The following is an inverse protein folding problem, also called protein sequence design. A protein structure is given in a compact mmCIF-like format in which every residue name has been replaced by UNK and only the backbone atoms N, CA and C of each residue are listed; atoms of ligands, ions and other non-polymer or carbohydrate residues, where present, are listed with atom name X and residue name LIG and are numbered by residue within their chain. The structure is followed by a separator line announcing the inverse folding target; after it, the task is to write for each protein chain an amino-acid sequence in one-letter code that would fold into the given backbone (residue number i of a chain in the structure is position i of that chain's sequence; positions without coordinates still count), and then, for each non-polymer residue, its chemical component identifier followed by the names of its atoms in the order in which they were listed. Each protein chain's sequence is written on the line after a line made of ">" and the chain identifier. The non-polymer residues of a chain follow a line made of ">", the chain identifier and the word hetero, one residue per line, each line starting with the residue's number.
data_IF_940536066518
#
_entry.id   IF_940536066518
#
_cell.length_a   1.000
_cell.length_b   1.000
_cell.length_c   1.000
_cell.angle_alpha   90.00
_cell.angle_beta   90.00
_cell.angle_gamma   90.00
#
_symmetry.space_group_name_H-M   'P 1'
#
loop_
_entity.id
_entity.type
_entity.pdbx_description
1 polymer ?
#
# COMPACT_ATOMS: atom_id res chain seq x y z
N UNK A 1 -8.34 -6.39 -6.66
CA UNK A 1 -7.44 -7.15 -5.98
C UNK A 1 -6.81 -8.55 -6.81
N UNK A 2 -5.87 -8.70 -7.22
CA UNK A 2 -5.76 -9.96 -6.98
C UNK A 2 -6.02 -10.46 -5.85
N UNK A 3 -6.99 -11.60 -5.70
CA UNK A 3 -7.79 -12.36 -4.83
C UNK A 3 -7.68 -11.93 -3.41
N UNK A 4 -5.98 -12.67 -3.27
CA UNK A 4 -5.22 -11.72 -2.01
C UNK A 4 -4.27 -10.76 -2.16
N UNK A 5 -4.10 -9.77 -1.33
CA UNK A 5 -3.19 -8.88 -1.07
C UNK A 5 -1.69 -8.90 -1.64
N UNK A 6 -1.13 -10.30 -1.14
CA UNK A 6 0.12 -10.45 -1.49
C UNK A 6 0.40 -10.77 -2.77
N UNK A 7 -1.08 -11.12 -3.50
CA UNK A 7 -0.66 -12.00 -4.94
C UNK A 7 -0.11 -10.87 -5.62
N UNK A 8 -0.20 -9.33 -5.57
CA UNK A 8 0.23 -8.54 -6.25
C UNK A 8 2.27 -8.55 -5.72
N UNK A 9 2.56 -8.70 -4.64
CA UNK A 9 3.70 -8.83 -4.34
C UNK A 9 4.17 -9.58 -5.41
N UNK A 10 3.77 -10.95 -5.08
CA UNK A 10 4.28 -12.48 -5.71
C UNK A 10 4.78 -11.86 -7.32
N UNK A 11 3.92 -11.37 -7.45
CA UNK A 11 4.03 -10.82 -9.19
C UNK A 11 4.52 -9.57 -9.35
N UNK A 12 5.27 -8.90 -8.51
CA UNK A 12 6.35 -7.55 -8.10
C UNK A 12 7.69 -8.39 -8.47
N UNK A 13 7.79 -9.46 -7.18
CA UNK A 13 9.26 -10.08 -6.96
C UNK A 13 9.59 -10.54 -8.40
N UNK A 14 8.82 -11.41 -9.12
CA UNK A 14 9.17 -12.22 -10.31
C UNK A 14 9.33 -10.92 -11.43
N UNK A 15 8.34 -9.68 -11.51
CA UNK A 15 9.03 -8.79 -12.44
C UNK A 15 10.52 -8.51 -11.86
N UNK A 16 10.53 -8.15 -10.85
CA UNK A 16 11.30 -7.83 -10.53
C UNK A 16 13.03 -8.57 -11.07
N UNK A 17 12.86 -9.51 -10.51
CA UNK A 17 13.75 -11.16 -11.23
C UNK A 17 14.17 -10.51 -12.55
N UNK A 18 13.27 -10.34 -13.45
CA UNK A 18 13.15 -10.51 -14.86
C UNK A 18 14.14 -9.15 -15.15
N UNK A 19 14.48 -8.35 -14.20
CA UNK A 19 15.55 -6.82 -14.40
C UNK A 19 16.40 -7.18 -14.06
N UNK A 20 16.64 -8.46 -13.27
CA UNK A 20 18.26 -8.55 -12.33
C UNK A 20 18.51 -8.16 -10.89
N UNK A 21 17.21 -7.67 -10.48
CA UNK A 21 16.53 -7.30 -8.69
C UNK A 21 16.02 -8.23 -8.24
N UNK A 22 16.23 -8.37 -6.99
CA UNK A 22 14.96 -8.74 -5.96
C UNK A 22 14.79 -8.09 -4.96
N UNK A 23 13.32 -8.38 -3.76
CA UNK A 23 12.85 -7.63 -2.58
C UNK A 23 13.90 -8.28 -1.98
N UNK A 24 14.54 -7.56 -1.23
CA UNK A 24 15.32 -7.78 0.16
C UNK A 24 14.22 -7.96 1.53
N UNK A 25 15.23 -8.79 1.92
CA UNK A 25 14.31 -9.22 3.63
C UNK A 25 14.68 -7.70 4.61
N UNK A 26 13.71 -7.64 4.95
CA UNK A 26 13.42 -6.31 5.81
C UNK A 26 12.32 -5.16 4.58
N UNK A 27 12.76 -5.01 3.32
CA UNK A 27 12.42 -4.20 2.80
C UNK A 27 10.40 -3.97 3.57
N UNK A 28 10.07 -2.60 3.40
CA UNK A 28 8.91 -2.65 3.52
C UNK A 28 7.87 -1.97 2.02
N UNK A 29 6.53 -2.87 1.58
CA UNK A 29 6.22 -2.83 0.33
C UNK A 29 4.73 -2.75 0.78
N UNK A 30 4.72 -1.66 -0.26
CA UNK A 30 2.99 -1.68 -0.10
C UNK A 30 2.15 -2.57 -1.35
N UNK A 31 0.95 -3.14 -0.75
CA UNK A 31 0.61 -4.58 -1.25
C UNK A 31 -0.12 -3.44 -2.62
N UNK A 32 -0.67 -2.16 -2.75
CA UNK A 32 -1.51 -1.33 -3.47
C UNK A 32 -2.65 -0.64 -2.79
N UNK A 33 -3.39 -0.23 -3.30
CA UNK A 33 -4.67 0.66 -3.08
C UNK A 33 -5.82 -0.32 -3.07
N UNK A 34 -6.51 -0.37 -1.70
CA UNK A 34 -7.91 -1.48 -1.79
C UNK A 34 -9.03 -0.22 -2.28
N UNK A 35 -8.51 1.25 -2.01
CA UNK A 35 -10.04 1.93 -2.31
C UNK A 35 -9.73 3.16 -3.81
N UNK A 36 -10.61 3.87 -3.65
CA UNK A 36 -10.11 4.76 -4.97
C UNK A 36 -9.18 6.12 -4.68
N UNK A 37 -8.54 6.65 -5.19
CA UNK A 37 -7.91 7.51 -4.55
C UNK A 37 -9.08 8.72 -4.51
N UNK A 38 -8.77 9.47 -2.98
CA UNK A 38 -9.45 10.47 -2.45
C UNK A 38 -8.68 11.60 -2.87
N UNK A 39 -9.48 12.96 -3.44
CA UNK A 39 -8.71 14.33 -3.34
C UNK A 39 -8.34 14.94 -1.85
N UNK A 40 -7.60 15.39 -1.77
CA UNK A 40 -7.45 16.45 -0.14
C UNK A 40 -6.88 17.63 -0.83
N UNK A 41 -7.35 18.61 0.34
CA UNK A 41 -7.04 20.22 -0.44
C UNK A 41 -6.42 20.32 1.75
N UNK A 42 -6.13 21.48 1.70
CA UNK A 42 -5.11 22.07 2.67
C UNK A 42 -6.12 22.74 3.70
N UNK A 43 -5.69 21.59 4.85
CA UNK A 43 -7.14 22.09 5.98
C UNK A 43 -7.56 20.67 6.10
N UNK A 44 -7.51 19.86 5.25
CA UNK A 44 -8.20 18.65 5.37
C UNK A 44 -7.76 17.31 6.77
N UNK A 45 -8.46 16.79 7.64
CA UNK A 45 -8.26 15.24 8.11
C UNK A 45 -8.72 14.27 7.57
N UNK A 46 -7.97 13.36 7.40
CA UNK A 46 -8.25 12.03 6.70
C UNK A 46 -8.08 10.98 8.07
N UNK A 47 -8.82 10.05 8.04
CA UNK A 47 -8.68 8.83 9.14
C UNK A 47 -9.25 7.46 8.24
N UNK A 48 -8.17 6.78 8.52
CA UNK A 48 -8.49 5.48 7.78
C UNK A 48 -8.49 4.52 8.83
N UNK A 49 -9.81 3.66 9.24
CA UNK A 49 -9.59 2.78 10.33
C UNK A 49 -9.88 1.19 9.66
N UNK A 50 -9.30 0.94 10.15
CA UNK A 50 -8.72 -0.82 9.82
C UNK A 50 -9.12 -2.12 10.61
N UNK A 51 -9.98 -1.07 11.67
CA UNK A 51 -11.08 -2.30 12.61
C UNK A 51 -10.29 -2.52 13.64
N UNK A 52 -9.93 -3.99 13.90
CA UNK A 52 -8.99 -4.58 14.92
C UNK A 52 -7.60 -4.11 14.51
N UNK A 53 -6.97 -4.16 13.16
CA UNK A 53 -5.71 -3.60 13.09
C UNK A 53 -5.72 -2.30 13.07
N UNK A 54 -6.43 -1.13 13.31
CA UNK A 54 -6.15 0.00 14.03
C UNK A 54 -6.66 1.27 13.42
N UNK A 55 -6.32 2.48 13.61
CA UNK A 55 -6.20 3.31 12.65
C UNK A 55 -5.11 4.37 12.19
N UNK A 56 -5.23 5.32 11.04
CA UNK A 56 -3.92 5.83 10.63
C UNK A 56 -4.48 7.13 10.17
N UNK A 57 -4.39 8.46 10.68
CA UNK A 57 -4.66 9.67 11.02
C UNK A 57 -3.58 10.19 10.31
N UNK A 58 -4.03 11.25 9.67
CA UNK A 58 -3.46 12.35 9.12
C UNK A 58 -3.97 13.77 8.70
N UNK A 59 -2.90 14.88 9.14
CA UNK A 59 -3.98 16.25 8.36
C UNK A 59 -2.80 17.01 7.45
N UNK A 60 -3.52 17.27 6.67
CA UNK A 60 -2.99 18.41 5.49
C UNK A 60 -2.96 19.63 5.85
N UNK A 61 -1.71 20.42 6.72
CA UNK A 61 -1.31 21.73 6.84
C UNK A 61 -0.58 22.37 5.65
#
# INVERSE_FOLDING_TARGET
>A
MLNHPAAGIAWLANKLHQHGTALAAGELILAGPFTRPLWVSRGDSVLWDYGTMGTITCSFR
#
